data_IF_421017981989
#
_entry.id   IF_421017981989
#
_cell.length_a   1.000
_cell.length_b   1.000
_cell.length_c   1.000
_cell.angle_alpha   90.00
_cell.angle_beta   90.00
_cell.angle_gamma   90.00
#
_symmetry.space_group_name_H-M   'P 1'
#
loop_
_entity.id
_entity.type
_entity.pdbx_description
1 polymer ?
#
# COMPACT_ATOMS: atom_id res chain seq x y z
N UNK A 1 -3.93 20.54 -10.60
CA UNK A 1 -3.06 20.35 -9.95
C UNK A 1 -4.38 18.95 -9.21
N UNK A 2 -4.99 19.15 -8.44
CA UNK A 2 -5.63 18.15 -7.70
C UNK A 2 -6.00 16.88 -7.83
N UNK A 3 -6.61 17.46 -9.04
CA UNK A 3 -7.16 16.25 -9.96
C UNK A 3 -6.15 15.28 -10.93
N UNK A 4 -4.98 16.12 -11.28
CA UNK A 4 -3.87 15.34 -11.76
C UNK A 4 -2.91 14.34 -10.74
N UNK A 5 -2.94 14.83 -9.17
CA UNK A 5 -2.44 14.30 -8.21
C UNK A 5 -3.25 12.82 -7.77
N UNK A 6 -4.31 13.19 -7.78
CA UNK A 6 -5.36 11.97 -7.61
C UNK A 6 -5.59 11.04 -8.29
N UNK A 7 -5.24 11.27 -9.97
CA UNK A 7 -5.21 10.42 -10.87
C UNK A 7 -3.84 9.16 -10.73
N UNK A 8 -2.80 10.10 -10.32
CA UNK A 8 -1.50 9.61 -9.89
C UNK A 8 -1.68 8.27 -9.17
N UNK A 9 -2.41 9.02 -7.73
CA UNK A 9 -2.32 8.32 -6.55
C UNK A 9 -2.95 7.26 -6.79
N UNK A 10 -4.16 7.04 -7.71
CA UNK A 10 -4.86 5.72 -8.84
C UNK A 10 -4.06 4.93 -9.14
N UNK A 11 -3.12 5.10 -10.46
CA UNK A 11 -2.18 4.91 -10.34
C UNK A 11 -1.68 3.70 -9.95
N UNK A 12 -0.78 4.60 -8.85
CA UNK A 12 0.03 4.24 -7.61
C UNK A 12 -0.22 2.86 -7.13
N UNK A 13 -1.77 3.40 -6.55
CA UNK A 13 -2.19 1.79 -6.01
C UNK A 13 -3.01 0.81 -7.11
N UNK A 14 -3.20 1.33 -8.17
CA UNK A 14 -2.89 -0.12 -9.06
C UNK A 14 -1.71 -0.73 -9.41
N UNK A 15 -1.04 -0.24 -8.86
CA UNK A 15 0.24 -1.15 -9.17
C UNK A 15 0.28 -2.23 -8.25
N UNK A 16 0.08 -1.68 -7.05
CA UNK A 16 -0.36 -3.00 -5.39
C UNK A 16 -0.95 -4.22 -6.51
N UNK A 17 -1.83 -3.75 -7.13
CA UNK A 17 -2.98 -4.73 -7.78
C UNK A 17 -2.60 -5.71 -8.91
N UNK A 18 -1.85 -5.03 -9.43
CA UNK A 18 -0.51 -6.03 -10.70
C UNK A 18 0.58 -6.61 -10.95
N UNK A 19 1.08 -5.84 -9.36
CA UNK A 19 2.80 -5.72 -9.22
C UNK A 19 3.41 -5.26 -11.06
N UNK A 20 2.72 -4.54 -11.41
CA UNK A 20 3.90 -3.88 -12.73
C UNK A 20 4.82 -2.15 -12.13
N UNK A 21 5.77 -2.81 -11.30
CA UNK A 21 6.82 -2.16 -10.16
C UNK A 21 7.40 -1.13 -11.00
N UNK A 22 7.90 -1.51 -12.05
CA UNK A 22 8.66 -0.57 -13.14
C UNK A 22 7.42 0.80 -13.58
N UNK A 23 6.30 0.78 -13.09
CA UNK A 23 5.23 1.78 -13.85
C UNK A 23 5.53 3.20 -12.51
N UNK A 24 5.83 2.79 -11.25
CA UNK A 24 6.12 3.20 -9.91
C UNK A 24 7.40 4.77 -10.48
N UNK A 25 8.35 4.28 -11.21
CA UNK A 25 9.73 4.76 -11.72
C UNK A 25 9.06 6.41 -12.46
N UNK A 26 7.66 6.71 -12.72
CA UNK A 26 7.40 7.89 -12.74
C UNK A 26 6.01 8.46 -12.43
N UNK A 27 5.80 8.03 -11.16
CA UNK A 27 5.08 8.13 -10.54
C UNK A 27 5.76 8.62 -8.91
N UNK A 28 6.65 8.11 -8.39
CA UNK A 28 7.28 8.00 -7.09
C UNK A 28 8.68 8.83 -6.87
N UNK A 29 8.87 9.36 -6.52
CA UNK A 29 10.20 10.06 -6.31
C UNK A 29 11.82 9.04 -5.89
N UNK A 30 12.48 9.04 -6.22
CA UNK A 30 13.67 7.73 -5.99
C UNK A 30 13.60 8.07 -4.13
N UNK A 31 14.07 9.03 -3.74
CA UNK A 31 14.34 9.17 -2.34
C UNK A 31 13.16 9.90 -1.79
N UNK A 32 11.64 9.08 -2.45
CA UNK A 32 10.39 8.86 -1.27
C UNK A 32 10.66 8.53 -0.05
N UNK A 33 9.92 9.01 0.99
CA UNK A 33 9.60 8.83 2.21
C UNK A 33 7.83 8.46 2.83
N UNK A 34 8.14 7.27 2.85
CA UNK A 34 7.17 6.61 3.55
C UNK A 34 7.01 5.89 5.28
N UNK A 35 6.29 6.71 6.26
CA UNK A 35 6.20 6.75 7.00
C UNK A 35 4.75 5.54 7.61
N UNK A 36 4.88 4.24 7.77
CA UNK A 36 4.51 3.14 7.84
C UNK A 36 5.46 2.74 9.57
N UNK A 37 4.56 2.39 10.50
CA UNK A 37 5.21 1.87 11.59
C UNK A 37 5.20 0.50 11.75
N UNK A 38 4.67 -0.09 10.64
CA UNK A 38 4.86 -1.58 10.35
C UNK A 38 5.26 -1.95 9.87
N UNK A 39 6.01 -1.42 9.00
CA UNK A 39 6.87 -1.72 8.01
C UNK A 39 8.61 -1.10 7.50
N UNK A 40 9.60 -1.73 8.24
CA UNK A 40 10.79 -1.24 8.28
C UNK A 40 11.49 -0.56 7.46
N UNK A 41 11.18 -1.36 6.12
CA UNK A 41 11.32 -0.49 4.80
C UNK A 41 10.84 0.39 3.99
N UNK A 42 9.67 1.11 4.57
CA UNK A 42 9.15 1.94 4.01
C UNK A 42 9.66 3.72 4.04
N UNK A 43 11.22 3.48 4.58
CA UNK A 43 11.97 5.04 4.60
C UNK A 43 12.82 4.69 3.64
N UNK A 44 13.22 3.26 3.11
CA UNK A 44 13.67 3.00 2.26
C UNK A 44 14.02 3.68 1.17
N UNK A 45 13.22 4.63 0.72
CA UNK A 45 12.63 5.04 -0.94
C UNK A 45 11.91 4.59 -1.75
N UNK A 46 12.06 4.80 -2.96
CA UNK A 46 11.69 4.01 -3.87
C UNK A 46 11.67 2.75 -4.39
N UNK A 47 13.00 2.10 -3.82
CA UNK A 47 13.69 1.04 -4.51
C UNK A 47 13.10 0.05 -2.81
N UNK A 48 12.72 0.69 -1.70
CA UNK A 48 12.41 0.09 -0.69
C UNK A 48 10.56 -0.33 -0.72
N UNK A 49 10.37 0.93 -1.44
CA UNK A 49 8.53 0.54 -1.83
C UNK A 49 8.45 -0.48 -2.64
N UNK A 50 9.09 -0.67 -3.68
CA UNK A 50 9.11 -1.92 -4.49
C UNK A 50 9.00 -3.32 -3.68
N UNK A 51 10.24 -3.40 -3.04
CA UNK A 51 10.09 -4.62 -2.21
C UNK A 51 9.33 -5.07 -1.32
N UNK A 52 8.50 -3.65 -0.76
CA UNK A 52 6.92 -3.72 -0.09
C UNK A 52 6.27 -4.19 -0.35
N UNK A 53 6.17 -3.77 -1.78
CA UNK A 53 4.85 -4.40 -2.80
C UNK A 53 5.22 -5.63 -2.94
N UNK A 54 6.43 -6.11 -3.59
CA UNK A 54 6.47 -7.64 -4.22
C UNK A 54 6.51 -8.49 -2.94
N UNK A 55 6.95 -8.18 -1.73
CA UNK A 55 6.78 -8.80 -0.47
C UNK A 55 5.10 -9.21 -0.06
N UNK A 56 4.65 -8.06 -0.46
CA UNK A 56 2.85 -8.03 -0.05
C UNK A 56 2.35 -8.96 -0.93
N UNK A 57 2.87 -8.92 -2.17
CA UNK A 57 1.90 -9.57 -3.44
C UNK A 57 2.42 -11.15 -3.15
N UNK A 58 3.80 -11.58 -2.99
CA UNK A 58 4.55 -12.80 -2.27
C UNK A 58 3.35 -13.47 -1.28
N UNK A 59 2.88 -12.88 -0.21
CA UNK A 59 1.97 -13.05 0.58
C UNK A 59 0.40 -13.27 0.21
N UNK A 60 0.27 -12.21 -1.11
CA UNK A 60 -1.41 -11.95 -0.93
C UNK A 60 -1.49 -12.21 -2.76
N UNK A 61 -1.02 -12.87 -3.74
CA UNK A 61 -0.69 -12.89 -4.78
C UNK A 61 -2.33 -12.68 -6.08
N UNK A 62 -3.69 -12.73 -5.26
CA UNK A 62 -4.33 -12.21 -5.64
C UNK A 62 -4.62 -10.58 -5.08
N UNK A 63 -3.64 -9.99 -4.46
CA UNK A 63 -4.01 -8.95 -4.03
C UNK A 63 -4.91 -7.62 -5.07
N UNK A 64 -6.31 -7.54 -4.51
CA UNK A 64 -6.64 -6.42 -5.57
C UNK A 64 -7.30 -5.36 -4.53
N UNK A 65 -6.69 -4.02 -4.64
CA UNK A 65 -7.17 -2.59 -4.08
C UNK A 65 -7.87 -1.91 -4.63
N UNK A 66 -9.41 -1.55 -3.96
CA UNK A 66 -10.34 -0.76 -4.74
C UNK A 66 -10.28 0.92 -3.87
N UNK A 67 -10.12 1.59 -4.50
CA UNK A 67 -10.38 2.73 -4.13
C UNK A 67 -11.94 3.44 -3.20
N UNK A 68 -11.89 3.35 -2.57
CA UNK A 68 -13.27 4.68 -2.07
C UNK A 68 -13.62 5.15 -2.13
N UNK A 69 -12.74 6.35 -2.09
CA UNK A 69 -12.49 7.84 -1.33
C UNK A 69 -11.10 8.54 -1.97
N UNK A 70 -11.35 9.63 -2.33
CA UNK A 70 -10.18 10.50 -2.61
C UNK A 70 -10.68 12.18 -2.12
N UNK A 71 -9.35 12.88 -1.20
CA UNK A 71 -9.63 14.08 -0.90
C UNK A 71 -8.46 14.73 -1.55
N UNK A 72 -8.40 15.67 -2.15
CA UNK A 72 -6.91 16.71 -2.17
C UNK A 72 -6.89 17.88 -1.67
N UNK A 73 -6.16 18.52 -1.29
CA UNK A 73 -5.82 20.04 -0.89
C UNK A 73 -4.50 20.06 -0.97
N UNK A 74 -3.96 21.24 -1.93
CA UNK A 74 -3.00 21.60 -1.87
C UNK A 74 -2.09 20.61 -2.63
N UNK A 75 -0.67 20.14 -2.09
CA UNK A 75 -0.12 19.12 -2.90
C UNK A 75 0.17 17.84 -1.99
N UNK A 76 -1.01 17.22 -1.20
CA UNK A 76 -1.96 16.14 -0.65
C UNK A 76 -3.02 15.82 -1.29
N UNK A 77 -3.28 14.56 -1.23
CA UNK A 77 -4.06 13.49 -1.71
C UNK A 77 -4.00 12.46 -0.57
N UNK A 78 -5.28 12.56 0.15
CA UNK A 78 -5.69 11.49 1.00
C UNK A 78 -6.99 10.51 0.13
N UNK A 79 -6.17 8.94 0.26
CA UNK A 79 -7.34 7.96 -0.18
C UNK A 79 -7.33 6.99 1.06
N UNK A 80 -8.39 6.98 0.52
CA UNK A 80 -9.29 5.25 1.51
C UNK A 80 -9.29 4.12 0.51
N UNK A 81 -8.83 3.25 1.16
CA UNK A 81 -8.77 2.08 0.16
C UNK A 81 -9.13 0.71 0.93
N UNK A 82 -9.71 -0.46 0.12
CA UNK A 82 -9.53 -1.57 0.71
C UNK A 82 -8.72 -2.20 0.23
N UNK A 83 -8.28 -3.20 0.45
CA UNK A 83 -7.82 -4.64 0.22
C UNK A 83 -8.45 -6.27 -0.08
N UNK A 84 -8.63 -6.85 -1.35
CA UNK A 84 -9.05 -7.91 -0.97
C UNK A 84 -8.32 -8.59 -1.31
N UNK A 85 -7.64 -9.78 -0.83
CA UNK A 85 -6.98 -10.75 -1.33
C UNK A 85 -6.61 -12.35 -0.16
N UNK A 86 -5.87 -13.35 -0.72
CA UNK A 86 -6.10 -14.76 -0.02
C UNK A 86 -4.66 -14.88 0.34
N UNK A 87 -4.30 -14.85 1.43
CA UNK A 87 -3.35 -15.55 2.50
C UNK A 87 -2.32 -17.14 1.63
N UNK A 88 -1.72 -16.85 0.92
CA UNK A 88 -1.52 -17.83 0.02
C UNK A 88 0.22 -17.95 0.07
N UNK A 89 0.44 -17.07 0.86
CA UNK A 89 2.13 -17.01 0.88
C UNK A 89 2.45 -17.06 2.32
N UNK A 90 3.90 -16.78 2.68
CA UNK A 90 4.22 -16.61 4.24
C UNK A 90 4.62 -15.02 4.24
N UNK A 91 3.72 -14.62 5.39
CA UNK A 91 3.59 -13.05 5.93
C UNK A 91 4.25 -13.12 7.37
N UNK A 92 5.83 -12.60 7.13
CA UNK A 92 6.73 -12.58 7.87
C UNK A 92 6.77 -14.04 8.32
N UNK A 93 6.62 -14.46 9.70
CA UNK A 93 6.66 -15.77 10.55
C UNK A 93 5.43 -16.78 10.17
N UNK A 94 4.52 -15.94 9.64
CA UNK A 94 3.25 -16.65 9.68
C UNK A 94 3.17 -17.72 8.00
N UNK A 95 3.24 -18.72 8.30
CA UNK A 95 2.87 -19.35 7.13
C UNK A 95 1.36 -19.34 6.13
N UNK A 96 1.25 -19.70 4.84
CA UNK A 96 0.50 -19.40 4.25
C UNK A 96 -1.25 -20.25 4.51
N UNK A 97 -2.46 -19.40 4.99
CA UNK A 97 -3.59 -20.16 5.94
C UNK A 97 -4.55 -20.22 4.53
N UNK A 98 -4.37 -20.05 3.69
CA UNK A 98 -5.68 -19.57 2.45
C UNK A 98 -6.80 -19.16 3.02
N UNK A 99 -6.26 -18.10 3.71
CA UNK A 99 -7.88 -17.42 4.20
C UNK A 99 -7.58 -16.21 3.64
N UNK A 100 -9.15 -16.12 3.00
CA UNK A 100 -9.43 -14.59 2.43
C UNK A 100 -9.55 -13.51 3.44
N UNK A 101 -8.48 -12.12 2.96
CA UNK A 101 -8.35 -11.46 3.92
C UNK A 101 -9.17 -9.78 3.41
N UNK A 102 -9.54 -8.76 4.24
CA UNK A 102 -10.14 -7.79 3.64
C UNK A 102 -9.24 -6.65 4.66
N UNK A 103 -8.39 -5.61 3.92
CA UNK A 103 -7.67 -4.88 4.83
C UNK A 103 -8.15 -3.60 4.25
N UNK A 104 -8.19 -2.53 5.28
CA UNK A 104 -8.72 -1.43 5.01
C UNK A 104 -7.86 -0.25 5.48
N UNK A 105 -7.53 0.79 4.96
CA UNK A 105 -6.78 1.77 5.42
C UNK A 105 -7.03 3.20 4.63
N UNK A 106 -6.31 4.27 4.87
CA UNK A 106 -6.03 5.36 4.56
C UNK A 106 -4.65 5.73 4.74
N UNK A 107 -4.64 6.61 3.05
CA UNK A 107 -2.98 6.73 2.92
C UNK A 107 -3.06 8.44 2.37
N UNK A 108 -2.05 9.15 3.27
CA UNK A 108 -2.12 10.68 2.81
C UNK A 108 -0.58 10.56 1.59
N UNK A 109 -0.58 11.16 0.70
CA UNK A 109 0.36 11.22 0.12
C UNK A 109 0.60 12.78 -0.29
N UNK A 110 2.02 13.23 -0.33
CA UNK A 110 2.24 14.42 -0.49
C UNK A 110 3.12 14.62 -2.06
N UNK A 111 3.05 15.43 -2.78
CA UNK A 111 3.35 15.18 -4.67
C UNK A 111 4.63 16.68 -4.36
N UNK A 112 5.29 16.31 -5.39
CA UNK A 112 6.29 17.47 -5.83
C UNK A 112 6.59 17.58 -7.23
N UNK A 113 5.67 18.05 -8.40
CA UNK A 113 6.68 17.81 -9.66
C UNK A 113 5.38 16.46 -10.27
N UNK A 114 4.63 16.37 -9.98
CA UNK A 114 3.71 15.41 -10.25
C UNK A 114 4.67 13.89 -9.69
N UNK A 115 5.14 14.12 -8.80
CA UNK A 115 5.61 12.59 -8.24
C UNK A 115 5.08 12.55 -6.40
N UNK A 116 4.79 11.35 -6.03
CA UNK A 116 5.14 11.31 -4.15
C UNK A 116 6.15 11.41 -4.02
N UNK A 117 6.73 12.12 -3.11
CA UNK A 117 7.92 12.51 -2.40
C UNK A 117 7.31 12.30 -1.01
N UNK A 118 6.48 11.96 -0.31
CA UNK A 118 6.27 11.52 1.37
C UNK A 118 4.86 11.04 1.16
N UNK A 119 4.81 9.90 1.93
CA UNK A 119 3.12 8.99 2.35
C UNK A 119 3.61 8.59 3.85
N UNK A 120 2.31 8.67 4.09
CA UNK A 120 1.98 8.28 5.60
C UNK A 120 0.69 7.34 5.31
N UNK A 121 0.71 6.31 6.01
CA UNK A 121 0.24 5.11 5.47
C UNK A 121 -0.75 4.71 7.02
N UNK A 122 -2.15 4.46 7.27
CA UNK A 122 -2.73 3.71 8.56
C UNK A 122 -3.49 3.02 7.97
N UNK A 123 -3.41 1.40 8.77
CA UNK A 123 -4.24 0.05 8.02
C UNK A 123 -4.63 -0.32 8.85
N UNK A 124 -5.56 -1.11 9.53
CA UNK A 124 -6.13 -2.11 10.40
C UNK A 124 -4.87 -3.31 10.17
N UNK A 125 -3.60 -2.94 10.79
CA UNK A 125 -3.02 -4.27 10.89
C UNK A 125 -3.10 -5.34 11.87
N UNK A 126 -3.91 -4.84 12.75
CA UNK A 126 -4.30 -6.05 13.54
C UNK A 126 -5.34 -7.01 13.64
N UNK A 127 -6.37 -6.35 12.73
CA UNK A 127 -7.86 -7.02 12.20
C UNK A 127 -7.01 -7.67 10.77
N UNK A 128 -6.07 -7.55 10.15
CA UNK A 128 -5.42 -8.39 9.32
C UNK A 128 -4.99 -9.77 10.11
N UNK A 129 -3.72 -9.23 11.02
CA UNK A 129 -3.34 -10.68 11.53
C UNK A 129 -4.70 -11.49 12.16
N UNK A 130 -5.34 -10.72 12.69
CA UNK A 130 -6.25 -11.95 13.66
C UNK A 130 -7.26 -12.56 12.14
N UNK A 131 -7.27 -11.91 11.39
CA UNK A 131 -8.00 -13.04 10.04
C UNK A 131 -6.65 -14.14 9.51
N UNK A 132 -5.95 -14.05 9.57
CA UNK A 132 -4.86 -14.84 8.97
C UNK A 132 -4.54 -16.00 10.15
N UNK A 133 -5.18 -15.56 11.61
CA UNK A 133 -4.89 -16.48 12.83
C UNK A 133 -3.69 -16.14 13.25
N UNK A 134 -2.79 -15.09 13.00
CA UNK A 134 -1.21 -14.87 13.52
C UNK A 134 -0.85 -14.32 14.94
N UNK A 135 -2.38 -13.95 15.14
CA UNK A 135 -2.72 -13.58 16.62
C UNK A 135 -4.21 -13.86 16.86
N UNK A 136 -4.49 -14.11 18.05
CA UNK A 136 -5.69 -14.50 18.87
C UNK A 136 -6.66 -13.24 18.70
N UNK A 137 -7.79 -14.00 18.36
CA UNK A 137 -9.10 -13.02 18.46
C UNK A 137 -9.44 -12.71 19.73
N UNK A 138 -9.65 -11.64 19.99
CA UNK A 138 -10.49 -11.41 21.62
C UNK A 138 -11.43 -11.59 21.83
#
# INVERSE_FOLDING_TARGET
MSERNKAIARSEFEVWSTGELEKLDDMVAADVVHHDPYDPNATMGLEGLKKTIAMNRAAFPDMRIDIEDQVAEGDKVTTRWTAMMTHEGQLGDTPATGRRVTLRGITIERFEDGKVVEAWRSMDTLGLLREIGAIPEA
#
